data_IF_879252925968
#
_entry.id   IF_879252925968
#
_cell.length_a   1.000
_cell.length_b   1.000
_cell.length_c   1.000
_cell.angle_alpha   90.00
_cell.angle_beta   90.00
_cell.angle_gamma   90.00
#
_symmetry.space_group_name_H-M   'P 1'
#
loop_
_entity.id
_entity.type
_entity.pdbx_description
1 polymer ?
#
# COMPACT_ATOMS: atom_id res chain seq x y z
N UNK A 1 -28.13 -14.89 -3.78
CA UNK A 1 -27.43 -14.28 -3.99
C UNK A 1 -27.01 -13.99 -5.24
N UNK A 2 -26.88 -12.64 -6.06
CA UNK A 2 -26.45 -12.57 -7.27
C UNK A 2 -25.02 -12.97 -7.46
N UNK A 3 -24.99 -12.98 -8.62
CA UNK A 3 -23.21 -13.31 -8.89
C UNK A 3 -21.94 -12.12 -8.28
N UNK A 4 -22.62 -10.58 -8.34
CA UNK A 4 -22.06 -9.44 -7.96
C UNK A 4 -21.56 -9.91 -6.23
N UNK A 5 -22.45 -10.38 -5.47
CA UNK A 5 -22.80 -10.48 -4.06
C UNK A 5 -21.34 -11.76 -3.76
N UNK A 6 -21.36 -12.53 -4.53
CA UNK A 6 -20.52 -13.96 -4.15
C UNK A 6 -19.51 -13.29 -4.86
N UNK A 7 -19.16 -12.87 -5.67
CA UNK A 7 -17.53 -12.29 -6.18
C UNK A 7 -16.88 -11.44 -4.93
N UNK A 8 -17.80 -10.51 -4.49
CA UNK A 8 -17.43 -9.68 -3.92
C UNK A 8 -17.37 -9.70 -2.12
N UNK A 9 -17.87 -10.88 -1.52
CA UNK A 9 -17.70 -11.51 -0.98
C UNK A 9 -16.11 -12.53 -0.54
N UNK A 10 -15.83 -12.88 -2.19
CA UNK A 10 -14.86 -13.81 -2.59
C UNK A 10 -13.49 -12.70 -2.29
N UNK A 11 -13.59 -11.53 -2.73
CA UNK A 11 -12.64 -10.44 -2.62
C UNK A 11 -12.56 -10.12 -1.47
N UNK A 12 -13.40 -9.55 -0.99
CA UNK A 12 -13.64 -9.01 0.73
C UNK A 12 -12.69 -9.81 0.87
N UNK A 13 -12.72 -11.42 1.43
CA UNK A 13 -11.50 -12.23 2.15
C UNK A 13 -10.70 -12.47 2.00
N UNK A 14 -10.09 -12.61 0.39
CA UNK A 14 -8.98 -12.18 0.13
C UNK A 14 -8.36 -10.80 -0.18
N UNK A 15 -8.78 -9.97 0.08
CA UNK A 15 -8.34 -8.17 0.94
C UNK A 15 -7.99 -8.47 2.32
N UNK A 16 -9.11 -8.83 3.08
CA UNK A 16 -8.76 -9.16 4.59
C UNK A 16 -7.21 -9.90 4.72
N UNK A 17 -6.88 -11.01 4.33
CA UNK A 17 -5.88 -12.06 4.24
C UNK A 17 -4.61 -11.76 3.70
N UNK A 18 -4.59 -10.56 2.90
CA UNK A 18 -3.39 -9.61 2.64
C UNK A 18 -3.37 -8.61 3.56
N UNK A 19 -4.37 -7.81 4.23
CA UNK A 19 -4.66 -7.03 5.66
C UNK A 19 -3.45 -7.55 6.24
N UNK A 20 -3.62 -8.70 6.74
CA UNK A 20 -3.34 -9.84 7.79
C UNK A 20 -1.65 -9.89 7.59
N UNK A 21 -1.22 -10.51 6.65
CA UNK A 21 -0.29 -10.99 5.77
C UNK A 21 0.58 -9.67 5.89
N UNK A 22 0.49 -8.70 5.27
CA UNK A 22 1.25 -7.55 5.10
C UNK A 22 1.88 -7.63 5.99
N UNK A 23 1.74 -7.33 7.63
CA UNK A 23 2.51 -6.43 8.95
C UNK A 23 3.30 -8.02 9.06
N UNK A 24 2.54 -9.04 8.96
CA UNK A 24 3.31 -10.46 9.53
C UNK A 24 4.77 -10.85 8.25
N UNK A 25 4.75 -10.41 7.10
CA UNK A 25 5.61 -10.16 6.06
C UNK A 25 6.22 -9.47 6.15
N UNK A 26 6.21 -8.38 6.71
CA UNK A 26 7.62 -7.18 6.55
C UNK A 26 8.57 -7.36 7.88
N UNK A 27 7.38 -7.81 9.26
CA UNK A 27 8.55 -8.11 10.12
C UNK A 27 9.28 -9.58 9.99
N UNK A 28 8.94 -10.71 9.49
CA UNK A 28 9.44 -11.94 8.61
C UNK A 28 10.49 -11.23 8.08
N UNK A 29 10.44 -10.83 7.01
CA UNK A 29 11.32 -10.01 6.04
C UNK A 29 12.64 -9.07 6.85
N UNK A 30 12.06 -8.27 7.82
CA UNK A 30 13.47 -7.19 8.30
C UNK A 30 14.01 -8.58 9.27
N UNK A 31 13.23 -9.16 9.65
CA UNK A 31 14.64 -10.65 10.79
C UNK A 31 14.68 -11.55 10.03
N UNK A 32 14.51 -11.60 9.27
CA UNK A 32 15.46 -12.72 8.41
C UNK A 32 16.16 -12.68 6.95
N UNK A 33 16.31 -11.22 6.22
CA UNK A 33 17.07 -10.55 5.37
C UNK A 33 18.71 -10.39 5.48
N UNK A 34 19.56 -11.31 4.90
CA UNK A 34 20.23 -11.47 4.73
C UNK A 34 21.22 -12.60 5.55
N UNK A 35 20.21 -13.65 6.36
CA UNK A 35 20.62 -14.94 6.73
C UNK A 35 20.06 -15.82 6.06
N UNK A 36 20.42 -17.37 6.67
CA UNK A 36 19.80 -18.28 5.78
C UNK A 36 18.73 -18.50 6.00
N UNK A 37 17.35 -17.97 6.75
CA UNK A 37 15.96 -18.04 6.67
C UNK A 37 15.60 -16.86 5.85
N UNK A 38 16.47 -16.19 4.94
CA UNK A 38 16.11 -15.27 3.76
C UNK A 38 15.27 -15.62 2.43
N UNK A 39 14.16 -16.36 2.66
CA UNK A 39 13.72 -17.05 1.53
C UNK A 39 12.98 -16.24 0.63
N UNK A 40 12.43 -15.27 0.86
CA UNK A 40 11.88 -14.11 0.23
C UNK A 40 12.82 -13.24 -0.66
N UNK A 41 14.09 -13.36 -0.31
CA UNK A 41 14.86 -12.59 -1.18
C UNK A 41 15.37 -13.66 -2.43
N UNK A 42 15.85 -14.83 -1.84
CA UNK A 42 16.07 -15.84 -2.55
C UNK A 42 15.19 -16.53 -3.43
N UNK A 43 14.18 -16.31 -3.25
CA UNK A 43 12.88 -16.91 -4.79
C UNK A 43 12.65 -15.60 -5.08
N UNK A 44 13.39 -14.48 -5.01
CA UNK A 44 13.00 -13.61 -5.76
C UNK A 44 11.41 -12.82 -5.98
N UNK A 45 10.21 -13.07 -4.96
CA UNK A 45 9.66 -12.67 -4.63
C UNK A 45 9.66 -11.26 -4.45
N UNK A 46 10.76 -11.04 -3.20
CA UNK A 46 10.48 -9.41 -2.95
C UNK A 46 12.30 -8.37 -3.76
N UNK A 47 12.09 -7.93 -4.88
CA UNK A 47 12.85 -7.09 -5.19
C UNK A 47 12.98 -6.27 -4.39
N UNK A 48 13.57 -5.51 -3.23
CA UNK A 48 13.48 -4.14 -3.01
C UNK A 48 14.41 -3.61 -3.93
N UNK A 49 13.63 -2.36 -4.84
CA UNK A 49 13.94 -1.56 -5.16
C UNK A 49 15.39 -0.73 -4.99
N UNK A 50 15.42 -0.88 -3.61
CA UNK A 50 16.75 -0.20 -2.75
C UNK A 50 17.59 -1.71 -2.98
N UNK A 51 18.33 -1.79 -3.91
CA UNK A 51 19.77 -2.51 -4.07
C UNK A 51 20.19 -2.49 -2.49
N UNK A 52 19.86 -2.87 -2.12
CA UNK A 52 20.75 -3.21 0.05
C UNK A 52 22.29 -3.45 -0.73
N UNK A 53 22.18 -3.84 -1.45
CA UNK A 53 24.22 -4.20 -1.92
C UNK A 53 24.73 -2.48 -2.32
N UNK A 54 23.95 -1.50 -2.99
CA UNK A 54 24.02 -0.17 -2.82
C UNK A 54 24.38 0.65 -1.88
N UNK A 55 24.21 0.18 -0.98
CA UNK A 55 24.03 1.09 0.38
C UNK A 55 24.74 0.27 1.29
N UNK A 56 24.85 -1.06 1.64
CA UNK A 56 26.24 -1.34 2.72
C UNK A 56 26.73 -2.89 1.93
N UNK A 57 27.84 -3.12 2.35
CA UNK A 57 28.40 -3.94 2.14
C UNK A 57 28.79 -4.93 3.49
N UNK A 58 28.01 -4.45 4.37
CA UNK A 58 28.96 -4.78 5.89
C UNK A 58 26.94 -5.50 6.27
N UNK A 59 27.43 -6.96 7.46
CA UNK A 59 26.09 -7.16 7.68
C UNK A 59 25.07 -6.27 8.68
N UNK A 60 24.03 -6.75 8.46
CA UNK A 60 23.04 -5.06 9.12
C UNK A 60 23.22 -5.46 10.35
N UNK A 61 23.00 -4.96 11.26
CA UNK A 61 22.96 -4.62 12.65
C UNK A 61 21.55 -5.22 13.48
N UNK A 62 21.49 -5.66 14.35
CA UNK A 62 19.76 -5.78 14.82
C UNK A 62 19.52 -4.78 15.08
N UNK A 63 19.58 -3.55 15.58
CA UNK A 63 19.38 -1.88 15.72
C UNK A 63 19.04 -1.69 14.95
N UNK A 64 19.81 -1.40 13.13
CA UNK A 64 19.11 -1.63 11.85
C UNK A 64 17.69 -1.97 11.37
N UNK A 65 18.15 -3.39 11.74
CA UNK A 65 16.87 -4.41 11.42
C UNK A 65 15.57 -3.68 11.91
N UNK A 66 15.81 -3.54 13.51
CA UNK A 66 14.52 -2.86 14.13
C UNK A 66 13.74 -1.55 13.82
N UNK A 67 14.83 -0.66 13.09
CA UNK A 67 14.83 0.84 12.73
C UNK A 67 13.95 0.70 11.47
N UNK A 68 14.61 -0.33 10.76
CA UNK A 68 13.91 -0.57 9.05
C UNK A 68 12.45 -0.89 9.37
N UNK A 69 12.36 -2.18 9.92
CA UNK A 69 11.26 -3.11 9.89
C UNK A 69 9.96 -1.69 10.60
N UNK A 70 10.15 -0.82 11.38
CA UNK A 70 9.60 -0.14 12.21
C UNK A 70 9.23 0.97 10.46
N UNK A 71 10.47 1.99 10.03
CA UNK A 71 10.07 2.55 8.75
C UNK A 71 8.98 1.93 7.92
N UNK A 72 9.48 0.83 7.53
CA UNK A 72 8.98 -0.14 6.59
C UNK A 72 7.16 -0.03 7.09
N UNK A 73 7.03 -0.65 8.14
CA UNK A 73 5.60 -0.40 9.20
C UNK A 73 4.86 0.60 8.62
N UNK A 74 5.47 1.27 8.75
CA UNK A 74 4.79 3.32 8.86
C UNK A 74 4.33 2.96 7.25
N UNK A 75 5.37 3.07 6.46
CA UNK A 75 5.30 3.13 4.99
C UNK A 75 3.89 1.96 4.81
N UNK A 76 4.16 1.00 4.90
CA UNK A 76 3.09 0.08 4.57
C UNK A 76 1.75 -0.14 5.53
N UNK A 77 1.80 1.17 6.52
CA UNK A 77 0.60 1.80 6.93
C UNK A 77 -0.53 2.15 5.96
N UNK A 78 0.06 2.63 4.75
CA UNK A 78 -0.57 3.63 3.94
C UNK A 78 -1.31 2.85 2.85
N UNK A 79 -0.61 1.57 2.66
CA UNK A 79 -1.39 0.30 2.06
C UNK A 79 -2.48 -0.49 2.47
N UNK A 80 -2.26 -0.96 4.37
CA UNK A 80 -3.06 -1.67 5.24
C UNK A 80 -4.36 -0.49 5.33
N UNK A 81 -4.40 0.95 5.25
CA UNK A 81 -5.70 1.75 4.59
C UNK A 81 -6.18 1.71 3.82
N UNK A 82 -5.68 1.56 2.70
CA UNK A 82 -6.22 1.52 1.49
C UNK A 82 -6.87 0.09 1.13
N UNK A 83 -6.58 -0.96 1.67
CA UNK A 83 -6.76 -2.75 1.99
C UNK A 83 -8.08 -2.18 3.02
N UNK A 84 -8.05 -1.52 4.14
CA UNK A 84 -9.37 -1.23 4.56
C UNK A 84 -10.42 -1.25 3.92
N UNK A 85 -10.21 0.15 3.46
CA UNK A 85 -11.10 0.77 2.30
C UNK A 85 -11.84 0.12 1.51
N UNK A 86 -11.16 -0.49 0.77
CA UNK A 86 -11.24 -1.55 -0.38
C UNK A 86 -12.28 -2.78 0.73
N UNK A 87 -12.03 -2.84 1.62
CA UNK A 87 -12.55 -4.21 2.20
C UNK A 87 -14.40 -3.79 2.68
N UNK A 88 -14.27 -2.18 3.50
CA UNK A 88 -15.47 -1.58 3.34
C UNK A 88 -16.40 -1.76 1.98
N UNK A 89 -16.03 -1.10 1.08
CA UNK A 89 -16.54 -1.11 -0.04
C UNK A 89 -17.22 -2.52 -0.80
N UNK A 90 -15.99 -3.47 -0.73
CA UNK A 90 -16.93 -4.69 -0.67
C UNK A 90 -17.67 -5.83 -0.05
N UNK A 91 -17.78 -4.66 0.82
CA UNK A 91 -18.20 -5.27 2.39
C UNK A 91 -19.85 -4.57 1.42
N UNK A 92 -20.25 -3.47 1.53
CA UNK A 92 -21.17 -2.64 0.69
C UNK A 92 -21.82 -3.58 -0.45
N UNK A 93 -20.88 -3.49 -1.60
CA UNK A 93 -21.09 -4.43 -2.49
C UNK A 93 -21.54 -6.19 -2.38
N UNK A 94 -20.93 -7.18 -1.39
CA UNK A 94 -22.02 -7.61 -0.84
C UNK A 94 -23.60 -7.56 -0.28
N UNK A 95 -23.76 -6.69 0.16
CA UNK A 95 -24.64 -6.10 0.58
C UNK A 95 -26.19 -5.62 -0.19
N UNK A 96 -25.47 -5.73 -1.63
CA UNK A 96 -26.28 -5.01 -2.78
C UNK A 96 -26.38 -3.42 -2.45
N UNK A 97 -25.69 -2.89 -1.74
CA UNK A 97 -25.41 -1.04 -1.89
C UNK A 97 -24.23 -0.69 -2.92
N UNK A 98 -24.49 -0.72 -3.77
CA UNK A 98 -23.89 -0.48 -5.11
C UNK A 98 -23.66 1.36 -5.33
N UNK A 99 -24.72 2.21 -5.46
CA UNK A 99 -25.02 3.49 -5.22
C UNK A 99 -25.53 3.87 -4.04
N UNK A 100 -23.95 4.25 -3.10
CA UNK A 100 -24.22 5.02 -1.54
C UNK A 100 -22.95 6.11 -1.79
N UNK A 101 -23.30 7.22 -0.66
CA UNK A 101 -22.27 8.02 -0.70
C UNK A 101 -21.10 7.52 -0.09
N UNK A 102 -21.14 6.70 0.77
CA UNK A 102 -20.16 5.84 1.69
C UNK A 102 -19.38 5.14 0.53
N UNK A 103 -19.69 4.60 -0.61
CA UNK A 103 -19.09 4.29 -1.71
C UNK A 103 -17.88 5.23 -2.52
N UNK A 104 -18.62 6.35 -2.85
CA UNK A 104 -18.22 7.65 -3.40
C UNK A 104 -16.99 8.21 -2.62
N UNK A 105 -17.56 8.46 -1.21
CA UNK A 105 -16.04 8.28 -0.80
C UNK A 105 -15.18 7.70 -0.22
N UNK A 106 -15.39 6.45 -0.30
CA UNK A 106 -14.85 5.48 -0.34
C UNK A 106 -13.42 5.19 -1.54
N UNK A 107 -14.17 5.53 -2.55
CA UNK A 107 -13.32 5.97 -4.04
C UNK A 107 -12.63 7.19 -3.74
N UNK A 108 -12.35 8.50 -2.92
CA UNK A 108 -12.50 9.51 -3.01
C UNK A 108 -10.75 8.99 -1.57
N UNK A 109 -11.03 8.32 -1.05
CA UNK A 109 -10.08 7.82 -0.36
C UNK A 109 -8.63 7.04 -0.63
N UNK A 110 -9.70 5.99 -1.21
CA UNK A 110 -8.40 4.96 -2.04
C UNK A 110 -7.70 5.76 -3.44
N UNK A 111 -8.46 7.09 -3.88
CA UNK A 111 -7.65 7.91 -4.53
C UNK A 111 -6.40 8.60 -3.75
N UNK A 112 -6.54 9.21 -2.92
CA UNK A 112 -5.72 9.97 -1.86
C UNK A 112 -4.94 8.86 -1.46
N UNK A 113 -5.20 7.85 -1.12
CA UNK A 113 -3.86 6.51 -0.52
C UNK A 113 -3.13 6.62 -1.53
N UNK A 114 -3.28 6.78 -2.68
CA UNK A 114 -2.19 6.54 -3.96
C UNK A 114 -1.45 7.97 -3.72
N UNK A 115 -2.18 8.76 -3.35
CA UNK A 115 -0.79 10.02 -3.31
C UNK A 115 0.00 9.89 -2.13
N UNK A 116 -0.71 9.72 -0.64
CA UNK A 116 0.14 9.26 0.01
C UNK A 116 0.79 8.51 -0.26
N UNK A 117 0.73 7.46 -0.65
CA UNK A 117 1.61 6.43 -0.90
C UNK A 117 2.85 6.80 -2.13
N UNK A 118 2.78 7.47 -3.09
CA UNK A 118 4.20 7.65 -3.53
C UNK A 118 4.32 9.20 -3.19
N UNK A 119 3.94 9.91 -1.84
CA UNK A 119 4.76 11.14 -1.17
C UNK A 119 5.09 10.17 -0.40
N UNK A 120 5.16 9.15 0.28
CA UNK A 120 5.58 8.11 1.70
C UNK A 120 6.68 7.21 0.93
N UNK A 121 6.45 6.92 -0.81
CA UNK A 121 7.72 5.48 -1.30
C UNK A 121 8.95 7.22 -1.25
N UNK A 122 9.00 8.10 -1.51
CA UNK A 122 9.94 8.96 -1.57
C UNK A 122 10.80 9.59 -0.46
N UNK A 123 9.89 9.36 0.40
CA UNK A 123 10.58 9.78 2.18
C UNK A 123 11.07 8.35 2.42
N UNK A 124 9.88 7.38 2.09
CA UNK A 124 10.76 6.29 2.57
C UNK A 124 12.18 5.97 2.15
N UNK A 125 11.94 5.59 1.00
CA UNK A 125 13.69 5.75 0.09
C UNK A 125 14.55 6.53 0.60
N UNK A 126 14.37 7.58 0.76
CA UNK A 126 15.39 8.89 1.90
C UNK A 126 15.60 8.46 2.72
N UNK A 127 14.55 7.92 4.04
CA UNK A 127 14.83 7.54 5.36
C UNK A 127 15.61 6.12 5.16
N UNK A 128 15.29 4.88 4.32
CA UNK A 128 16.10 3.72 4.19
C UNK A 128 17.31 3.99 3.97
N UNK A 129 17.17 4.78 2.82
CA UNK A 129 18.91 5.23 2.68
C UNK A 129 20.06 5.40 3.41
N UNK A 130 19.62 6.30 4.74
CA UNK A 130 20.64 6.51 5.64
C UNK A 130 20.52 5.59 6.92
N UNK A 131 19.23 5.01 7.34
CA UNK A 131 18.98 4.10 7.82
C UNK A 131 19.85 2.70 7.73
N UNK A 132 20.25 2.34 6.32
CA UNK A 132 20.73 1.21 5.71
C UNK A 132 22.63 1.40 5.87
N UNK A 133 22.61 2.98 5.79
CA UNK A 133 24.22 3.41 5.22
C UNK A 133 24.52 3.38 6.67
N UNK A 134 23.67 3.95 7.81
CA UNK A 134 24.34 4.13 9.53
C UNK A 134 25.33 3.17 9.51
N UNK A 135 25.37 1.88 8.87
CA UNK A 135 26.29 0.45 9.23
C UNK A 135 27.60 0.60 8.37
N UNK A 136 27.58 1.72 6.91
CA UNK A 136 29.18 2.23 6.74
C UNK A 136 29.90 2.80 7.94
N UNK A 137 31.45 2.75 7.81
CA UNK A 137 32.03 3.77 8.69
C UNK A 137 31.91 5.47 7.99
N UNK A 138 32.41 5.93 8.93
CA UNK A 138 31.79 7.24 9.18
C UNK A 138 32.64 8.03 7.79
N UNK A 139 31.96 8.59 7.05
CA UNK A 139 32.14 9.50 5.94
C UNK A 139 31.41 8.40 4.52
N UNK A 140 30.84 7.11 4.65
CA UNK A 140 30.84 6.54 3.47
C UNK A 140 28.68 6.56 3.89
N UNK A 141 28.24 6.99 4.65
CA UNK A 141 26.89 7.09 4.67
C UNK A 141 26.04 8.19 3.54
N UNK A 142 24.98 7.36 3.03
CA UNK A 142 24.59 7.73 2.11
C UNK A 142 23.22 8.54 2.02
N UNK A 143 22.60 9.04 1.71
CA UNK A 143 21.44 9.87 1.60
C UNK A 143 20.96 10.27 -0.07
N UNK A 144 19.92 9.36 -0.54
CA UNK A 144 19.84 9.23 -2.03
C UNK A 144 18.19 9.24 -1.35
N UNK A 145 17.71 10.08 -2.63
CA UNK A 145 16.18 10.62 -3.27
C UNK A 145 16.14 9.74 -4.52
N UNK A 146 14.90 8.79 -4.62
CA UNK A 146 14.55 8.34 -6.06
C UNK A 146 13.19 8.51 -6.17
N UNK A 147 12.78 8.90 -7.35
CA UNK A 147 11.40 8.69 -7.81
C UNK A 147 11.54 7.99 -9.32
N UNK A 148 10.76 7.26 -9.25
CA UNK A 148 10.84 6.14 -10.57
C UNK A 148 9.48 6.30 -11.22
N UNK A 149 9.61 5.70 -12.80
CA UNK A 149 7.85 6.25 -13.37
C UNK A 149 7.26 5.53 -13.09
N UNK A 150 7.23 4.51 -12.13
CA UNK A 150 6.17 4.03 -11.72
C UNK A 150 5.59 4.70 -10.77
N UNK A 151 5.59 5.59 -10.03
CA UNK A 151 5.24 6.59 -8.94
C UNK A 151 4.68 7.73 -9.98
N UNK A 152 5.04 7.38 -11.11
CA UNK A 152 3.89 8.59 -11.70
C UNK A 152 2.52 7.81 -12.79
N UNK A 153 2.83 6.89 -13.00
CA UNK A 153 1.57 5.71 -13.52
C UNK A 153 0.71 5.69 -12.32
N UNK A 154 0.82 5.49 -10.96
CA UNK A 154 0.82 5.57 -9.42
C UNK A 154 -0.04 6.75 -9.18
N UNK A 155 0.33 8.01 -9.26
CA UNK A 155 -0.59 9.36 -9.33
C UNK A 155 -1.54 9.36 -10.38
N UNK A 156 -1.40 8.82 -11.62
CA UNK A 156 -2.44 9.05 -12.87
C UNK A 156 -3.95 8.39 -12.23
N UNK A 157 -2.77 6.78 -11.22
CA UNK A 157 -4.18 6.26 -11.29
C UNK A 157 -4.95 6.46 -9.80
N UNK A 158 -4.13 7.11 -9.23
CA UNK A 158 -4.70 8.01 -8.43
C UNK A 158 -5.98 9.31 -8.56
N UNK A 159 -5.89 10.00 -9.37
CA UNK A 159 -6.38 10.75 -10.35
C UNK A 159 -7.82 10.48 -10.94
N UNK A 160 -7.56 9.09 -11.92
CA UNK A 160 -8.32 8.35 -12.22
C UNK A 160 -9.35 7.91 -11.28
N UNK A 161 -9.10 7.50 -9.85
CA UNK A 161 -9.78 7.07 -8.88
C UNK A 161 -10.48 7.71 -8.38
N UNK A 162 -9.96 8.99 -8.46
CA UNK A 162 -10.83 10.52 -7.78
C UNK A 162 -12.10 10.81 -8.94
N UNK A 163 -11.82 10.87 -9.79
CA UNK A 163 -12.72 11.52 -11.20
C UNK A 163 -13.86 9.88 -11.05
N UNK A 164 -13.22 8.60 -10.81
CA UNK A 164 -14.52 7.72 -10.64
C UNK A 164 -15.35 7.88 -9.05
N UNK A 165 -14.97 8.32 -8.55
CA UNK A 165 -15.65 8.72 -7.15
C UNK A 165 -16.68 10.28 -7.29
N UNK A 166 -16.08 11.22 -7.94
CA UNK A 166 -17.45 11.97 -8.32
C UNK A 166 -18.21 11.83 -9.44
N UNK A 167 -18.12 11.01 -10.39
CA UNK A 167 -18.85 9.96 -11.21
C UNK A 167 -19.67 9.04 -10.37
N UNK A 168 -19.46 8.47 -9.34
CA UNK A 168 -20.01 7.72 -8.21
C UNK A 168 -21.19 8.74 -7.76
N UNK A 169 -20.44 9.76 -7.15
CA UNK A 169 -21.36 10.71 -6.39
C UNK A 169 -22.39 11.44 -7.19
N UNK A 170 -22.44 11.63 -8.32
CA UNK A 170 -23.16 12.38 -9.65
C UNK A 170 -24.35 10.59 -10.05
N UNK A 171 -24.22 9.75 -9.87
CA UNK A 171 -24.73 8.69 -10.02
C UNK A 171 -25.67 8.42 -8.59
N UNK A 172 -24.89 8.59 -7.56
CA UNK A 172 -25.99 8.41 -6.35
C UNK A 172 -27.03 9.52 -6.16
N UNK A 173 -26.58 11.06 -7.01
CA UNK A 173 -27.48 12.04 -6.48
C UNK A 173 -28.57 11.56 -7.69
N UNK A 174 -28.64 11.25 -8.73
CA UNK A 174 -29.17 10.97 -9.58
C UNK A 174 -30.34 9.58 -9.72
N UNK A 175 -30.00 8.94 -8.83
CA UNK A 175 -30.73 7.01 -8.17
C UNK A 175 -31.23 8.11 -7.09
N UNK A 176 -31.01 9.14 -6.18
CA UNK A 176 -31.83 9.64 -5.44
C UNK A 176 -32.81 10.42 -5.62
N UNK A 177 -32.60 11.03 -6.79
CA UNK A 177 -33.62 12.12 -7.35
C UNK A 177 -34.95 11.44 -8.07
N UNK A 178 -34.60 10.02 -8.48
CA UNK A 178 -35.59 9.56 -9.35
C UNK A 178 -36.27 8.59 -7.79
N UNK A 179 -35.56 8.23 -7.44
CA UNK A 179 -36.43 7.75 -5.88
C UNK A 179 -37.50 8.44 -5.72
N UNK A 180 -37.38 9.87 -5.21
CA UNK A 180 -38.59 10.69 -4.44
C UNK A 180 -39.52 11.32 -5.86
N UNK A 181 -39.35 10.83 -6.75
CA UNK A 181 -40.60 10.94 -8.10
C UNK A 181 -41.63 10.48 -8.67
N UNK A 182 -41.33 8.90 -7.31
CA UNK A 182 -42.78 8.04 -8.17
C UNK A 182 -43.30 8.33 -6.69
#
# INVERSE_FOLDING_TARGET
MSNIQKQSRRVRMLLQSFLALTPIMVCYFWLTVQTPYDFLSEMGIIQFSLEMENFTTSSLTMTTRIIAMFTSLVMFSILMYALTVLIRLFRNYERGEIFSLENAMSYQKLGYSLFYWVLGSVIYGALMSVVLSFNNPPGERVFAISFVGMDFLTLILGIIILIISWVMKEGYILADEHSQTI
#
